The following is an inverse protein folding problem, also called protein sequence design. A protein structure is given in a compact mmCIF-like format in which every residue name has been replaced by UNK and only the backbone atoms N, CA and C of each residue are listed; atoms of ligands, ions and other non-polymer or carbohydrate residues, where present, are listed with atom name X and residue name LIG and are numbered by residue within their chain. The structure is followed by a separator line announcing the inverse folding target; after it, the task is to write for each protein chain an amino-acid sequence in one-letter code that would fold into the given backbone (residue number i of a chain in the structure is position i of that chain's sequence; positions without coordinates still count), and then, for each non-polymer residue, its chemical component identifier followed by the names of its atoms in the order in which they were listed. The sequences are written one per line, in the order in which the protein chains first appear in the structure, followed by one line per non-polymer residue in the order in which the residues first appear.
data_IF_814697974413
#
_entry.id   IF_814697974413
#
_cell.length_a   1.000
_cell.length_b   1.000
_cell.length_c   1.000
_cell.angle_alpha   90.00
_cell.angle_beta   90.00
_cell.angle_gamma   90.00
#
_symmetry.space_group_name_H-M   'P 1'
#
loop_
_entity.id
_entity.type
_entity.pdbx_description
1 polymer ?
#
# COMPACT_ATOMS: atom_id res chain seq x y z
N UNK A 1 -51.48 19.86 -32.49
CA UNK A 1 -49.70 19.60 -33.00
C UNK A 1 -49.07 19.65 -31.72
N UNK A 2 -49.06 18.10 -30.81
CA UNK A 2 -48.84 17.50 -30.03
C UNK A 2 -46.81 17.43 -30.21
N UNK A 3 -46.10 19.05 -29.92
CA UNK A 3 -44.62 18.74 -29.83
C UNK A 3 -43.99 20.31 -28.84
N UNK A 4 -44.95 20.26 -27.88
CA UNK A 4 -44.44 20.89 -27.35
C UNK A 4 -44.34 19.84 -25.95
N UNK A 5 -42.96 20.63 -25.32
CA UNK A 5 -42.54 19.80 -23.76
C UNK A 5 -41.59 18.78 -24.06
N UNK A 6 -41.08 18.39 -25.21
CA UNK A 6 -40.59 16.69 -24.96
C UNK A 6 -38.86 17.39 -25.22
N UNK A 7 -38.01 18.28 -25.52
CA UNK A 7 -36.93 18.49 -25.83
C UNK A 7 -36.05 19.65 -24.43
N UNK A 8 -36.82 19.37 -23.60
CA UNK A 8 -36.15 19.93 -22.14
C UNK A 8 -35.80 19.02 -21.61
N UNK A 9 -35.54 17.63 -21.21
CA UNK A 9 -35.63 17.06 -20.69
C UNK A 9 -34.23 16.19 -20.74
N UNK A 10 -33.43 16.13 -21.50
CA UNK A 10 -32.00 15.41 -21.88
C UNK A 10 -30.94 16.43 -22.04
N UNK A 11 -30.85 17.27 -21.18
CA UNK A 11 -29.62 18.14 -21.22
C UNK A 11 -29.11 19.04 -19.45
N UNK A 12 -29.17 17.74 -18.97
CA UNK A 12 -29.09 18.13 -17.74
C UNK A 12 -28.36 16.84 -16.77
N UNK A 13 -27.45 16.56 -17.59
CA UNK A 13 -26.92 15.24 -16.47
C UNK A 13 -24.68 15.41 -16.86
N UNK A 14 -24.44 16.38 -17.25
CA UNK A 14 -23.09 16.19 -17.74
C UNK A 14 -22.42 17.13 -17.02
N UNK A 15 -23.17 17.60 -16.00
CA UNK A 15 -22.43 17.61 -14.59
C UNK A 15 -21.79 16.27 -14.01
N UNK A 16 -20.90 15.92 -14.13
CA UNK A 16 -20.44 14.41 -13.22
C UNK A 16 -19.17 15.77 -12.91
N UNK A 17 -19.50 16.06 -11.39
CA UNK A 17 -18.84 16.53 -10.68
C UNK A 17 -18.30 14.64 -10.74
N UNK A 18 -16.60 14.90 -10.91
CA UNK A 18 -15.68 14.37 -10.40
C UNK A 18 -15.25 14.33 -9.38
N UNK A 19 -16.25 13.36 -8.55
CA UNK A 19 -16.07 12.86 -7.18
C UNK A 19 -14.50 11.92 -7.27
N UNK A 20 -13.70 12.77 -7.30
CA UNK A 20 -11.96 11.79 -6.73
C UNK A 20 -12.57 11.68 -5.12
N UNK A 21 -12.78 10.29 -5.28
CA UNK A 21 -13.29 9.88 -3.63
C UNK A 21 -11.72 9.86 -3.21
N UNK A 22 -11.73 10.80 -2.35
CA UNK A 22 -10.03 10.38 -1.26
C UNK A 22 -9.94 9.19 -0.71
N UNK A 23 -8.73 8.53 -1.58
CA UNK A 23 -8.79 7.28 -0.81
C UNK A 23 -8.54 7.13 0.98
N UNK A 24 -9.94 6.21 1.26
CA UNK A 24 -9.77 6.17 2.90
C UNK A 24 -8.85 5.45 3.29
N UNK A 25 -7.97 5.39 4.80
CA UNK A 25 -7.24 4.53 5.58
C UNK A 25 -8.31 3.47 5.84
N UNK A 26 -7.94 2.39 5.46
CA UNK A 26 -8.18 1.42 6.25
C UNK A 26 -7.77 0.71 7.69
N UNK A 27 -8.61 1.22 8.96
CA UNK A 27 -7.96 0.63 9.95
C UNK A 27 -8.61 0.08 11.33
N UNK A 28 -7.65 -1.00 11.45
CA UNK A 28 -8.67 -2.12 11.76
C UNK A 28 -7.85 -3.08 13.16
N UNK A 29 -8.33 -3.62 13.82
CA UNK A 29 -7.50 -4.43 14.72
C UNK A 29 -8.09 -5.97 14.77
N UNK A 30 -7.55 -7.07 14.74
CA UNK A 30 -7.19 -8.29 14.49
C UNK A 30 -6.39 -8.89 15.47
N UNK A 31 -6.73 -10.11 16.53
CA UNK A 31 -5.70 -10.67 17.01
C UNK A 31 -5.24 -9.61 18.36
N UNK A 32 -3.87 -10.11 18.23
CA UNK A 32 -2.94 -9.23 19.01
C UNK A 32 -2.24 -8.17 18.02
N UNK A 33 -2.83 -7.55 17.36
CA UNK A 33 -2.07 -6.46 16.56
C UNK A 33 -3.47 -5.20 16.30
N UNK A 34 -3.02 -4.24 15.71
CA UNK A 34 -4.16 -2.78 14.53
C UNK A 34 -3.13 -2.89 13.69
N UNK A 35 -3.64 -2.08 12.62
CA UNK A 35 -3.40 -1.42 11.31
C UNK A 35 -3.61 -0.76 11.21
N UNK A 36 -3.03 0.43 10.35
CA UNK A 36 -3.52 1.13 9.34
C UNK A 36 -3.05 1.03 7.58
N UNK A 37 -4.08 0.77 6.97
CA UNK A 37 -3.76 0.48 5.42
C UNK A 37 -4.26 1.48 4.43
N UNK A 38 -3.35 2.00 2.97
CA UNK A 38 -3.69 2.58 2.10
C UNK A 38 -3.73 1.58 1.23
N UNK A 39 -4.61 1.59 -0.32
CA UNK A 39 -4.50 1.56 -1.75
C UNK A 39 -3.51 1.86 -2.15
N UNK A 40 -2.72 1.26 -3.01
CA UNK A 40 -2.12 1.79 -4.31
C UNK A 40 -2.43 1.88 -5.21
N UNK A 41 -2.48 3.45 -6.00
CA UNK A 41 -2.95 3.75 -6.92
C UNK A 41 -2.97 3.77 -8.50
N UNK A 42 -1.66 2.82 -8.89
CA UNK A 42 -1.47 2.31 -9.76
C UNK A 42 -2.15 0.51 -9.65
N UNK A 43 -1.89 -0.15 -8.77
CA UNK A 43 -2.74 -1.83 -8.75
C UNK A 43 -3.55 -1.41 -7.41
N UNK A 44 -4.65 -1.53 -7.45
CA UNK A 44 -5.95 -1.41 -6.77
C UNK A 44 -5.78 -2.50 -6.40
N UNK A 45 -5.71 -2.82 -4.53
CA UNK A 45 -6.19 -3.56 -3.61
C UNK A 45 -4.54 -3.85 -3.38
N UNK A 46 -3.53 -3.29 -3.54
CA UNK A 46 -2.02 -3.55 -3.41
C UNK A 46 -1.99 -2.69 -2.55
N UNK A 47 -1.49 -2.76 -0.99
CA UNK A 47 -1.82 -1.76 0.30
C UNK A 47 -0.10 -2.04 1.04
N UNK A 48 0.13 -0.55 1.31
CA UNK A 48 0.87 -0.19 1.84
C UNK A 48 0.45 -0.43 3.72
N UNK A 49 1.01 -1.37 4.14
CA UNK A 49 0.58 -1.67 5.55
C UNK A 49 1.22 -1.09 6.75
N UNK A 50 0.94 -0.47 7.86
CA UNK A 50 1.41 -0.44 8.91
C UNK A 50 0.68 -1.18 10.34
N UNK A 51 1.55 -2.07 10.93
CA UNK A 51 1.07 -2.55 11.82
C UNK A 51 1.25 -2.85 13.37
N UNK A 52 0.44 -2.63 14.26
CA UNK A 52 1.17 -2.70 15.59
C UNK A 52 0.72 -3.41 16.46
N UNK A 53 1.40 -3.90 17.28
CA UNK A 53 1.11 -5.64 18.03
C UNK A 53 1.46 -4.51 19.53
N UNK A 54 0.69 -5.36 20.20
CA UNK A 54 0.55 -5.58 21.70
C UNK A 54 1.88 -5.77 21.99
N UNK A 55 2.07 -7.11 21.72
CA UNK A 55 3.70 -7.68 22.33
C UNK A 55 4.82 -6.21 22.28
N UNK A 56 4.26 -5.34 21.38
CA UNK A 56 5.49 -4.56 21.60
C UNK A 56 5.49 -3.23 22.23
N UNK A 57 4.47 -3.28 23.08
CA UNK A 57 3.88 -2.17 23.66
C UNK A 57 3.31 -0.97 22.71
N UNK A 58 2.73 -1.82 21.39
CA UNK A 58 2.41 -0.54 20.59
C UNK A 58 3.79 0.61 19.52
N UNK A 59 4.59 0.31 20.24
CA UNK A 59 5.60 1.03 20.43
C UNK A 59 6.90 1.47 19.13
N UNK A 60 6.35 -0.13 18.48
CA UNK A 60 7.10 -0.34 17.25
C UNK A 60 5.92 -0.92 15.99
N UNK A 61 6.02 0.09 15.08
CA UNK A 61 5.29 -0.46 13.30
C UNK A 61 6.12 -1.00 12.55
N UNK A 62 5.66 -2.03 12.11
CA UNK A 62 6.44 -2.76 10.94
C UNK A 62 5.51 -2.31 9.77
N UNK A 63 6.09 -2.08 8.99
CA UNK A 63 5.50 -1.42 8.02
C UNK A 63 5.97 -2.64 6.36
N UNK A 64 4.97 -2.94 5.72
CA UNK A 64 5.22 -3.60 4.41
C UNK A 64 4.40 -2.74 3.38
N UNK A 65 4.40 -3.67 1.86
CA UNK A 65 3.57 -3.61 0.96
C UNK A 65 3.15 -4.71 0.42
N UNK A 66 2.12 -4.85 -0.57
CA UNK A 66 2.03 -5.77 -1.01
C UNK A 66 2.40 -5.56 -2.84
N UNK A 67 2.58 -6.45 -4.00
CA UNK A 67 2.35 -6.38 -5.21
C UNK A 67 1.98 -7.70 -5.80
N UNK A 68 0.96 -7.80 -6.20
CA UNK A 68 0.09 -8.47 -7.08
C UNK A 68 1.04 -8.71 -8.46
N UNK A 69 0.98 -9.99 -8.53
CA UNK A 69 1.36 -10.18 -10.03
C UNK A 69 0.44 -11.86 -10.85
N UNK A 70 0.12 -11.06 -12.09
CA UNK A 70 0.23 -12.71 -12.88
C UNK A 70 0.94 -13.71 -13.30
N UNK A 71 2.11 -13.28 -13.00
CA UNK A 71 3.87 -13.94 -13.60
C UNK A 71 3.55 -15.17 -12.08
N UNK A 72 3.88 -16.18 -13.16
CA UNK A 72 3.81 -17.49 -12.20
C UNK A 72 5.43 -18.27 -12.98
N UNK A 73 6.21 -18.04 -12.84
CA UNK A 73 7.59 -18.80 -12.74
C UNK A 73 7.67 -19.83 -11.50
N UNK A 74 8.50 -21.19 -11.96
CA UNK A 74 8.17 -22.32 -11.35
C UNK A 74 9.15 -22.16 -10.14
N UNK A 75 10.13 -21.20 -9.90
CA UNK A 75 10.62 -20.63 -8.87
C UNK A 75 9.98 -19.65 -8.35
N UNK A 76 8.89 -19.11 -7.91
CA UNK A 76 7.89 -17.90 -7.69
C UNK A 76 8.63 -18.12 -6.16
N UNK A 77 8.59 -19.19 -5.28
CA UNK A 77 8.51 -19.66 -3.79
C UNK A 77 9.81 -19.26 -3.04
N UNK A 78 10.93 -19.34 -4.11
CA UNK A 78 12.44 -19.43 -4.01
C UNK A 78 12.66 -18.01 -3.22
N UNK A 79 12.06 -17.17 -3.89
CA UNK A 79 11.87 -15.56 -3.38
C UNK A 79 11.25 -15.37 -1.83
N UNK A 80 10.60 -16.40 -1.52
CA UNK A 80 10.37 -16.39 0.08
C UNK A 80 11.92 -15.90 1.06
N UNK A 81 11.58 -15.34 1.99
CA UNK A 81 12.60 -14.74 2.93
C UNK A 81 14.23 -13.93 1.87
N UNK A 82 13.73 -13.68 0.72
CA UNK A 82 14.88 -12.95 0.14
C UNK A 82 15.27 -11.37 0.09
N UNK A 83 16.05 -11.22 0.34
CA UNK A 83 16.50 -9.27 0.30
C UNK A 83 16.60 -9.38 -1.39
N UNK A 84 14.75 -8.34 -2.01
CA UNK A 84 14.93 -7.96 -3.33
C UNK A 84 15.44 -6.49 -3.10
N UNK A 85 16.07 -5.78 -4.57
CA UNK A 85 16.48 -4.54 -4.88
C UNK A 85 15.33 -4.16 -4.85
N UNK A 86 14.50 -3.06 -4.61
CA UNK A 86 13.70 -1.98 -4.91
C UNK A 86 14.25 -0.83 -4.87
N UNK A 87 13.22 0.41 -5.16
CA UNK A 87 13.85 1.81 -5.06
C UNK A 87 12.66 2.70 -4.44
N UNK A 88 12.69 2.91 -3.61
CA UNK A 88 11.65 4.39 -3.25
C UNK A 88 11.82 5.44 -3.02
N UNK A 89 11.01 6.38 -3.96
CA UNK A 89 11.30 7.57 -4.57
C UNK A 89 12.75 7.97 -5.10
N UNK A 90 12.86 6.78 -5.74
CA UNK A 90 14.50 6.45 -6.87
C UNK A 90 15.70 6.28 -5.92
N UNK A 91 15.47 6.26 -4.68
CA UNK A 91 16.48 5.74 -3.41
C UNK A 91 16.54 4.26 -3.40
N UNK A 92 17.66 3.58 -3.46
CA UNK A 92 17.72 2.51 -3.19
C UNK A 92 17.93 1.53 -2.21
N UNK A 93 17.02 0.38 -1.49
CA UNK A 93 16.56 -0.09 -0.67
C UNK A 93 16.78 -1.89 -0.91
N UNK A 94 16.71 -2.38 -0.13
CA UNK A 94 16.33 -4.03 0.00
C UNK A 94 15.05 -4.27 0.87
N UNK A 95 14.10 -4.71 0.40
CA UNK A 95 13.04 -5.24 0.67
C UNK A 95 13.24 -6.66 1.15
N UNK A 96 12.56 -7.45 2.16
CA UNK A 96 12.94 -9.05 2.44
C UNK A 96 11.20 -9.62 1.76
N UNK A 97 11.09 -10.32 1.06
CA UNK A 97 9.75 -10.74 1.02
C UNK A 97 9.34 -11.72 1.89
N UNK A 98 8.54 -11.45 2.82
CA UNK A 98 8.03 -11.73 4.37
C UNK A 98 6.74 -13.16 3.42
N UNK A 99 6.59 -13.14 2.46
CA UNK A 99 5.29 -14.17 2.06
C UNK A 99 5.00 -14.21 0.79
N UNK A 100 5.09 -15.10 0.36
CA UNK A 100 4.05 -15.00 -1.42
C UNK A 100 2.57 -16.40 -0.77
N UNK A 101 1.20 -15.71 -1.80
CA UNK A 101 0.62 -16.97 -1.80
C UNK A 101 -0.08 -16.78 -2.81
N UNK A 102 -1.16 -17.87 -3.12
CA UNK A 102 -1.96 -17.46 -4.44
C UNK A 102 -3.06 -16.63 -3.83
N UNK A 103 -3.14 -15.61 -5.10
CA UNK A 103 -4.55 -14.44 -4.99
C UNK A 103 -4.92 -14.38 -6.25
N UNK A 104 -6.40 -14.37 -6.45
CA UNK A 104 -7.31 -14.29 -7.06
C UNK A 104 -6.66 -15.22 -8.49
N UNK A 105 -5.83 -14.62 -10.05
CA UNK A 105 -5.35 -15.44 -10.45
C UNK A 105 -4.17 -16.17 -10.71
N UNK A 106 -3.50 -15.43 -10.29
CA UNK A 106 -1.73 -15.32 -9.63
C UNK A 106 -1.12 -15.07 -8.69
N UNK A 107 -0.43 -14.43 -7.88
CA UNK A 107 0.14 -14.22 -6.61
C UNK A 107 0.19 -12.90 -6.22
N UNK A 108 0.14 -13.37 -4.77
CA UNK A 108 0.37 -12.00 -3.78
C UNK A 108 1.83 -11.98 -2.81
N UNK A 109 2.89 -11.19 -3.52
CA UNK A 109 3.68 -10.97 -2.28
C UNK A 109 3.80 -9.88 -1.23
N UNK A 110 4.12 -10.46 -0.12
CA UNK A 110 4.06 -9.17 1.09
C UNK A 110 5.19 -9.27 1.18
N UNK A 111 5.97 -7.76 0.91
CA UNK A 111 7.25 -7.27 1.31
C UNK A 111 7.12 -6.66 2.79
N UNK A 112 8.18 -6.95 3.41
CA UNK A 112 8.66 -5.65 4.41
C UNK A 112 9.89 -5.03 4.39
N UNK A 113 9.55 -3.61 4.64
CA UNK A 113 10.51 -2.58 4.59
C UNK A 113 10.48 -2.51 5.96
N UNK A 114 10.45 -3.23 7.20
CA UNK A 114 11.00 -3.10 8.50
C UNK A 114 10.18 -3.01 9.41
N UNK A 115 10.66 -3.28 10.42
CA UNK A 115 9.98 -2.59 12.03
C UNK A 115 10.83 -1.68 13.01
N UNK A 116 9.90 -0.77 12.95
CA UNK A 116 10.60 0.37 13.04
C UNK A 116 10.03 1.37 14.56
N UNK A 117 10.70 2.08 15.38
CA UNK A 117 10.16 3.05 16.59
C UNK A 117 8.71 3.67 15.79
N UNK A 118 7.39 3.82 16.60
CA UNK A 118 6.57 4.21 15.75
C UNK A 118 6.72 5.46 15.09
N UNK A 119 6.72 6.52 16.42
CA UNK A 119 6.30 8.15 16.04
C UNK A 119 7.78 8.69 15.68
N UNK A 120 9.44 7.88 15.85
CA UNK A 120 9.99 8.27 14.85
C UNK A 120 10.35 7.74 13.29
N UNK A 121 9.47 6.74 13.35
CA UNK A 121 9.56 6.32 12.03
C UNK A 121 8.26 7.17 10.94
N UNK A 122 7.44 7.80 12.05
CA UNK A 122 5.80 7.92 10.97
C UNK A 122 6.72 9.43 11.14
N UNK A 123 6.94 10.00 11.74
CA UNK A 123 7.58 11.40 11.76
C UNK A 123 8.63 11.72 10.45
N UNK A 124 9.67 10.74 10.29
CA UNK A 124 10.16 10.62 8.85
C UNK A 124 9.90 10.73 7.66
N UNK A 125 8.60 9.31 7.63
CA UNK A 125 7.93 9.13 6.59
C UNK A 125 7.28 10.55 6.09
N UNK A 126 6.59 11.40 7.74
CA UNK A 126 5.65 12.81 7.08
C UNK A 126 6.27 13.50 6.36
N UNK A 127 7.93 13.56 6.93
CA UNK A 127 9.04 14.86 6.40
C UNK A 127 9.14 14.28 4.65
N UNK A 128 9.94 12.99 5.08
CA UNK A 128 9.43 12.74 3.50
C UNK A 128 8.50 12.85 2.21
N UNK A 129 7.36 12.25 2.87
CA UNK A 129 6.16 12.24 1.73
C UNK A 129 5.75 14.01 1.81
N UNK A 130 6.14 14.75 2.71
CA UNK A 130 5.66 16.64 2.42
C UNK A 130 6.76 16.63 1.14
N UNK A 131 7.81 16.45 1.26
CA UNK A 131 9.26 17.02 0.36
C UNK A 131 8.53 16.36 -0.78
N UNK A 132 8.40 15.12 -0.94
CA UNK A 132 8.00 14.77 -2.45
C UNK A 132 6.72 14.79 -3.27
N UNK A 133 5.83 14.41 -1.99
CA UNK A 133 3.98 14.52 -2.15
C UNK A 133 4.20 13.30 -2.95
N UNK A 134 4.80 12.28 -2.91
CA UNK A 134 4.32 11.25 -3.57
C UNK A 134 4.98 9.83 -2.70
N UNK A 135 4.71 9.21 -1.92
CA UNK A 135 5.23 7.41 -2.06
C UNK A 135 5.44 6.42 -2.44
N UNK A 136 6.68 6.11 -3.44
CA UNK A 136 6.21 5.43 -4.82
C UNK A 136 7.63 4.36 -4.02
N UNK A 137 7.12 2.84 -5.00
CA UNK A 137 8.21 1.97 -4.83
C UNK A 137 8.13 1.18 -6.11
N UNK A 138 9.44 1.24 -6.45
CA UNK A 138 9.69 0.10 -8.02
C UNK A 138 10.32 -1.21 -7.38
N UNK A 139 9.80 -2.78 -7.77
CA UNK A 139 10.91 -3.40 -7.74
C UNK A 139 11.77 -3.53 -9.07
N UNK A 140 13.12 -3.25 -8.56
CA UNK A 140 14.08 -3.29 -9.80
C UNK A 140 14.93 -4.37 -10.11
N UNK A 141 15.78 -4.47 -10.85
CA UNK A 141 16.83 -5.84 -11.16
C UNK A 141 17.88 -5.55 -9.81
N UNK A 142 18.53 -6.39 -9.76
CA UNK A 142 19.49 -6.77 -9.10
C UNK A 142 20.98 -8.13 -9.72
N UNK A 143 21.64 -8.37 -9.55
CA UNK A 143 22.56 -9.20 -10.15
C UNK A 143 22.83 -10.28 -10.75
N UNK A 144 21.56 -10.82 -9.64
CA UNK A 144 21.63 -12.16 -9.82
C UNK A 144 19.38 -12.41 -9.36
N UNK A 145 18.80 -11.40 -9.69
CA UNK A 145 17.24 -11.12 -10.12
C UNK A 145 16.73 -10.04 -11.09
N UNK A 146 16.15 -10.72 -11.71
CA UNK A 146 15.07 -9.62 -12.66
C UNK A 146 13.68 -9.48 -12.35
N UNK A 147 13.20 -8.56 -12.01
CA UNK A 147 12.35 -7.96 -11.88
C UNK A 147 11.35 -8.63 -12.81
N UNK A 148 11.23 -8.42 -13.89
CA UNK A 148 10.20 -8.81 -15.08
C UNK A 148 10.01 -10.38 -15.29
N UNK A 149 11.10 -11.22 -14.29
CA UNK A 149 10.55 -12.23 -14.50
C UNK A 149 9.33 -13.17 -13.17
N UNK A 150 9.36 -11.88 -12.30
CA UNK A 150 8.09 -12.47 -11.49
C UNK A 150 7.30 -11.33 -11.05
N UNK A 151 6.93 -9.93 -11.91
CA UNK A 151 6.48 -8.98 -11.80
C UNK A 151 6.24 -8.40 -13.22
N UNK A 152 5.04 -8.26 -13.66
CA UNK A 152 4.06 -7.81 -15.12
C UNK A 152 4.50 -6.32 -14.24
N UNK A 153 3.81 -6.07 -13.30
CA UNK A 153 3.62 -4.59 -12.95
C UNK A 153 4.66 -4.39 -11.53
N UNK A 154 5.62 -3.23 -12.10
CA UNK A 154 7.36 -3.52 -11.08
C UNK A 154 6.83 -2.10 -9.96
N UNK A 155 5.87 -1.31 -10.08
CA UNK A 155 5.91 -0.32 -9.12
C UNK A 155 4.41 0.68 -9.40
N UNK A 156 4.47 0.71 -8.09
CA UNK A 156 2.86 1.25 -7.12
C UNK A 156 3.70 2.82 -6.89
N UNK A 157 2.72 3.39 -6.26
CA UNK A 157 2.41 4.47 -5.34
C UNK A 157 0.93 4.29 -4.61
N UNK A 158 1.31 5.31 -3.51
CA UNK A 158 0.49 5.55 -2.31
C UNK A 158 0.64 6.97 -1.77
N UNK A 159 -1.20 7.56 -1.64
CA UNK A 159 -1.25 8.47 -1.25
C UNK A 159 -0.98 8.72 0.13
N UNK A 160 -0.11 9.13 0.84
CA UNK A 160 -0.02 9.25 2.49
C UNK A 160 -0.76 10.22 3.26
N UNK A 161 -1.61 11.12 2.43
CA UNK A 161 -2.25 12.02 2.96
C UNK A 161 -3.61 11.19 4.55
N UNK A 162 -3.55 12.18 5.70
CA UNK A 162 -3.79 11.51 7.32
C UNK A 162 -2.66 10.69 7.50
N UNK A 163 -1.33 10.32 7.10
CA UNK A 163 -0.81 9.52 7.74
C UNK A 163 -0.98 9.35 9.20
N UNK A 164 -0.55 10.75 9.76
CA UNK A 164 -0.09 10.94 11.39
C UNK A 164 -1.52 10.41 11.68
N UNK A 165 -2.72 10.93 11.77
CA UNK A 165 -4.07 10.38 11.91
C UNK A 165 -4.55 8.80 11.81
N UNK A 166 -4.15 8.60 11.23
CA UNK A 166 -4.59 7.22 10.62
C UNK A 166 -3.52 6.09 11.72
N UNK A 167 -2.25 6.21 11.48
CA UNK A 167 -1.84 5.64 12.55
C UNK A 167 -1.45 5.96 13.70
N UNK A 168 -2.00 6.90 14.77
CA UNK A 168 -2.53 7.13 16.03
C UNK A 168 -3.77 6.92 15.99
N UNK A 169 -4.83 6.57 15.27
CA UNK A 169 -5.74 5.98 15.53
C UNK A 169 -6.08 4.26 15.76
N UNK A 170 -4.83 3.91 14.40
CA UNK A 170 -4.37 2.79 14.83
C UNK A 170 -3.57 2.28 16.27
N UNK A 171 -2.70 2.90 16.71
CA UNK A 171 -1.71 3.17 18.10
C UNK A 171 -3.01 3.17 19.39
N UNK A 172 -4.23 3.87 19.42
CA UNK A 172 -5.25 3.96 20.07
C UNK A 172 -5.79 2.34 19.82
N UNK A 173 -6.52 1.81 18.78
CA UNK A 173 -6.65 0.38 18.89
C UNK A 173 -6.02 -0.46 19.53
N UNK A 174 -4.62 -0.37 18.97
CA UNK A 174 -3.57 -1.51 19.93
C UNK A 174 -3.60 -1.22 20.92
N UNK A 175 -3.43 -0.25 22.02
CA UNK A 175 -3.43 -0.16 23.14
C UNK A 175 -4.80 -0.56 24.32
N UNK A 176 -5.74 -1.01 22.99
CA UNK A 176 -6.88 -1.20 23.98
C UNK A 176 -6.57 -3.25 23.77
N UNK A 177 -5.84 -3.76 23.64
CA UNK A 177 -5.19 -4.57 23.44
C UNK A 177 -4.17 -5.46 24.07
N UNK A 178 -3.32 -4.22 25.25
CA UNK A 178 -2.44 -4.56 26.01
C UNK A 178 -3.00 -4.70 27.57
#
# INVERSE_FOLDING_TARGET
MSFLFRVFLFFSLFFLTYVSAKEEWTIKKFNNLSYAQVTGEVTYGDHLSFFLRSENNCEKVWNTFTVYTYEKPEDIYDLRLKKIPIKINGQQLLSTVQDISPFLMGYRFVFSLGQFNTDQYINFLNEFYTEFNLFEIEIVDGENFKSSKYFDIKKNNWVLDDLNKSINQAKLLCRELL
#
